data_IF_871005911120
#
_entry.id   IF_871005911120
#
_cell.length_a   1.000
_cell.length_b   1.000
_cell.length_c   1.000
_cell.angle_alpha   90.00
_cell.angle_beta   90.00
_cell.angle_gamma   90.00
#
_symmetry.space_group_name_H-M   'P 1'
#
loop_
_entity.id
_entity.type
_entity.pdbx_description
1 polymer ?
#
# COMPACT_ATOMS: atom_id res chain seq x y z
N UNK A 1 -18.98 6.75 8.12
CA UNK A 1 -17.84 6.34 8.22
C UNK A 1 -16.93 7.69 7.96
N UNK A 2 -16.05 8.27 8.68
CA UNK A 2 -15.60 9.27 8.41
C UNK A 2 -13.84 8.74 7.82
N UNK A 3 -14.37 9.15 6.62
CA UNK A 3 -13.12 9.20 5.71
C UNK A 3 -11.69 9.38 6.25
N UNK A 4 -10.92 8.51 6.43
CA UNK A 4 -9.18 8.76 6.23
C UNK A 4 -8.66 9.99 5.24
N UNK A 5 -9.32 10.93 5.38
CA UNK A 5 -8.07 11.80 4.50
C UNK A 5 -6.80 12.17 5.08
N UNK A 6 -5.87 12.07 4.16
CA UNK A 6 -4.41 12.27 4.19
C UNK A 6 -4.50 13.57 4.11
N UNK A 7 -3.85 14.18 4.78
CA UNK A 7 -3.18 15.92 4.79
C UNK A 7 -3.23 16.09 3.41
N UNK A 8 -3.33 17.15 2.82
CA UNK A 8 -2.47 17.96 1.36
C UNK A 8 -0.98 17.92 2.08
N UNK A 9 0.00 17.62 1.02
CA UNK A 9 0.95 18.55 0.70
C UNK A 9 1.06 20.19 1.35
N UNK A 10 0.37 20.31 1.19
CA UNK A 10 0.13 22.40 1.38
C UNK A 10 0.24 22.08 3.16
N UNK A 11 -1.09 21.74 3.71
CA UNK A 11 -1.65 21.34 5.29
C UNK A 11 -0.61 21.11 5.99
N UNK A 12 0.29 19.72 5.18
CA UNK A 12 1.70 18.97 5.79
C UNK A 12 2.82 20.31 6.05
N UNK A 13 3.00 20.97 4.90
CA UNK A 13 3.79 22.31 4.59
C UNK A 13 3.30 23.10 5.88
N UNK A 14 2.17 23.40 5.73
CA UNK A 14 2.06 24.88 7.00
C UNK A 14 2.03 23.95 8.18
N UNK A 15 2.15 22.99 8.71
CA UNK A 15 2.21 22.03 10.16
C UNK A 15 3.67 22.40 10.55
N UNK A 16 4.76 22.14 9.28
CA UNK A 16 6.05 22.36 9.77
C UNK A 16 6.74 23.31 9.86
N UNK A 17 6.45 24.11 8.73
CA UNK A 17 6.70 25.65 8.49
C UNK A 17 6.31 25.87 10.21
N UNK A 18 5.07 26.12 10.63
CA UNK A 18 4.47 26.61 11.61
C UNK A 18 5.83 26.22 13.31
N UNK A 19 5.95 25.12 12.61
CA UNK A 19 6.75 24.05 13.99
C UNK A 19 8.62 24.46 13.59
N UNK A 20 9.00 24.89 12.97
CA UNK A 20 10.32 24.80 12.44
C UNK A 20 10.25 26.81 13.05
N UNK A 21 9.17 27.66 12.86
CA UNK A 21 9.26 28.69 13.00
C UNK A 21 9.28 28.76 14.68
N UNK A 22 9.28 28.13 15.71
CA UNK A 22 9.55 27.75 16.73
C UNK A 22 8.53 27.80 17.48
N UNK A 23 6.96 28.01 16.95
CA UNK A 23 5.59 27.74 17.50
C UNK A 23 5.27 26.51 18.02
N UNK A 24 4.60 26.38 19.12
CA UNK A 24 4.04 25.70 20.18
C UNK A 24 2.83 24.58 19.45
N UNK A 25 3.30 23.46 19.91
CA UNK A 25 1.99 22.30 19.47
C UNK A 25 0.44 23.17 20.36
N UNK A 26 0.12 23.34 20.87
CA UNK A 26 -0.89 23.96 21.26
C UNK A 26 -1.27 25.24 20.33
N UNK A 27 0.00 26.09 19.82
CA UNK A 27 -0.55 27.08 19.39
C UNK A 27 -0.39 26.99 17.87
N UNK A 28 -0.25 25.98 17.22
CA UNK A 28 0.05 25.33 15.96
C UNK A 28 -1.74 24.41 16.21
N UNK A 29 -2.17 23.78 17.10
CA UNK A 29 -3.66 23.37 17.10
C UNK A 29 -4.55 24.36 16.76
N UNK A 30 -4.55 25.65 17.85
CA UNK A 30 -5.47 26.74 18.36
C UNK A 30 -5.57 27.74 16.52
N UNK A 31 -4.26 27.89 15.98
CA UNK A 31 -3.95 28.43 14.52
C UNK A 31 -4.64 27.76 13.09
N UNK A 32 -4.54 26.25 13.40
CA UNK A 32 -4.69 26.01 12.14
C UNK A 32 -6.08 24.73 12.36
N UNK A 33 -6.95 24.51 13.61
CA UNK A 33 -7.64 23.45 13.91
C UNK A 33 -7.06 21.66 13.72
N UNK A 34 -5.71 21.95 13.38
CA UNK A 34 -5.09 20.64 13.38
C UNK A 34 -5.22 19.86 14.76
N UNK A 35 -5.27 18.38 14.82
CA UNK A 35 -5.24 17.74 16.23
C UNK A 35 -4.07 18.03 17.12
N UNK A 36 -4.06 17.80 18.11
CA UNK A 36 -2.50 17.31 18.42
C UNK A 36 -1.37 16.31 18.03
N UNK A 37 -2.22 15.39 17.97
CA UNK A 37 -1.45 13.85 17.45
C UNK A 37 -1.48 13.81 15.83
N UNK A 38 -2.00 14.54 15.21
CA UNK A 38 -1.79 15.10 13.79
C UNK A 38 -0.43 15.87 13.53
N UNK A 39 -0.67 16.92 14.29
CA UNK A 39 0.61 17.90 14.38
C UNK A 39 1.91 17.12 14.48
N UNK A 40 2.17 16.42 15.74
CA UNK A 40 3.30 15.85 15.98
C UNK A 40 3.51 14.93 15.35
N UNK A 41 2.66 13.91 14.45
CA UNK A 41 3.10 12.95 14.07
C UNK A 41 3.46 13.36 12.51
N UNK A 42 3.11 14.45 12.08
CA UNK A 42 3.24 15.83 10.83
C UNK A 42 5.07 15.69 11.21
N UNK A 43 5.46 16.23 12.45
CA UNK A 43 6.59 16.94 12.52
C UNK A 43 7.80 15.85 12.89
N UNK A 44 7.22 15.10 13.56
CA UNK A 44 8.27 13.43 13.89
C UNK A 44 8.47 12.84 12.57
N UNK A 45 8.09 12.64 11.71
CA UNK A 45 8.15 12.10 9.96
C UNK A 45 8.92 13.16 9.48
N UNK A 46 8.92 14.70 9.35
CA UNK A 46 9.46 15.38 9.12
C UNK A 46 11.26 15.38 9.64
N UNK A 47 10.99 15.39 10.78
CA UNK A 47 12.21 15.09 11.18
C UNK A 47 13.26 13.90 11.09
N UNK A 48 12.62 12.69 10.76
CA UNK A 48 13.20 11.99 10.24
C UNK A 48 13.57 11.94 8.55
N UNK A 49 12.26 12.29 7.74
CA UNK A 49 12.49 12.13 6.51
C UNK A 49 13.33 13.56 5.71
N UNK A 50 13.12 14.34 6.83
CA UNK A 50 13.41 15.94 5.93
C UNK A 50 12.12 16.19 4.43
N UNK A 51 11.02 15.72 4.57
CA UNK A 51 10.06 15.37 3.50
C UNK A 51 8.69 15.74 4.72
N UNK A 52 8.10 16.72 3.53
CA UNK A 52 6.61 17.28 3.69
C UNK A 52 5.63 16.38 3.20
N UNK A 53 6.32 15.47 2.04
CA UNK A 53 5.02 14.96 1.15
C UNK A 53 4.97 13.58 2.13
N UNK A 54 4.00 12.86 1.93
CA UNK A 54 3.83 12.02 2.09
C UNK A 54 3.55 10.64 1.09
N UNK A 55 4.33 10.57 0.13
CA UNK A 55 5.00 9.68 -1.12
C UNK A 55 4.96 8.53 -0.53
N UNK A 56 4.26 7.84 0.06
CA UNK A 56 4.03 6.37 0.12
C UNK A 56 4.01 6.01 -1.21
N UNK A 57 4.57 5.10 -1.96
CA UNK A 57 3.93 4.55 -3.05
C UNK A 57 3.25 3.41 -2.22
N UNK A 58 1.69 3.08 -2.24
CA UNK A 58 1.08 2.35 -2.01
C UNK A 58 1.59 1.62 -3.02
N UNK A 59 2.45 -0.08 -2.59
CA UNK A 59 2.76 -1.12 -3.26
C UNK A 59 1.45 -1.78 -2.20
N UNK A 60 0.50 -2.29 -3.09
CA UNK A 60 -0.31 -3.10 -2.24
C UNK A 60 -0.06 -4.28 -2.40
N UNK A 61 -0.25 -5.47 -1.61
CA UNK A 61 0.59 -6.54 -1.49
C UNK A 61 0.69 -7.21 -3.03
N UNK A 62 1.92 -7.40 -3.47
CA UNK A 62 2.17 -7.95 -4.31
C UNK A 62 1.46 -9.08 -5.10
N UNK A 63 1.39 -9.16 -6.52
CA UNK A 63 0.19 -10.50 -6.75
C UNK A 63 1.75 -11.75 -6.83
N UNK A 64 1.29 -13.00 -6.45
CA UNK A 64 2.03 -14.31 -6.70
C UNK A 64 2.10 -14.42 -8.13
N UNK A 65 1.35 -14.70 -8.66
CA UNK A 65 0.78 -14.75 -10.55
C UNK A 65 1.13 -13.32 -11.21
N UNK A 66 2.17 -13.65 -12.29
CA UNK A 66 2.92 -12.51 -13.27
C UNK A 66 1.31 -13.03 -14.33
N UNK A 67 1.53 -11.79 -15.39
CA UNK A 67 0.91 -12.20 -16.49
C UNK A 67 0.76 -13.35 -17.32
N UNK A 68 2.35 -14.30 -17.22
CA UNK A 68 2.53 -14.82 -18.02
C UNK A 68 2.00 -16.50 -17.18
N UNK A 69 2.05 -16.17 -15.90
CA UNK A 69 1.01 -17.49 -14.89
C UNK A 69 -0.02 -17.63 -15.52
N UNK A 70 -0.97 -16.44 -15.55
CA UNK A 70 -2.06 -16.57 -15.60
C UNK A 70 -2.69 -16.93 -17.19
N UNK A 71 -1.55 -16.46 -18.07
CA UNK A 71 -1.69 -16.91 -19.61
C UNK A 71 -1.63 -18.28 -19.45
N UNK A 72 -0.47 -18.89 -18.58
CA UNK A 72 -0.43 -20.19 -18.76
C UNK A 72 -1.45 -21.55 -17.77
N UNK A 73 -2.18 -20.42 -16.58
CA UNK A 73 -3.23 -20.79 -16.31
C UNK A 73 -4.49 -21.13 -17.30
N UNK A 74 -5.01 -19.84 -17.62
CA UNK A 74 -5.51 -19.99 -19.08
C UNK A 74 -5.71 -21.52 -19.94
N UNK A 75 -4.20 -21.46 -20.29
CA UNK A 75 -4.56 -22.73 -21.31
C UNK A 75 -4.50 -23.83 -20.84
N UNK A 76 -4.32 -24.32 -19.19
CA UNK A 76 -4.54 -25.64 -18.27
C UNK A 76 -5.60 -25.91 -18.44
N UNK A 77 -6.59 -25.15 -18.10
CA UNK A 77 -8.02 -24.95 -18.01
C UNK A 77 -8.82 -25.10 -19.11
N UNK A 78 -8.10 -24.50 -20.07
CA UNK A 78 -8.98 -25.02 -21.57
C UNK A 78 -8.21 -26.13 -22.28
N UNK A 79 -7.28 -26.62 -21.95
CA UNK A 79 -6.81 -28.22 -22.45
C UNK A 79 -7.52 -29.23 -21.50
N UNK A 80 -7.83 -29.04 -20.24
CA UNK A 80 -9.07 -30.33 -18.98
C UNK A 80 -9.85 -29.29 -19.11
N UNK A 81 -10.97 -28.82 -19.69
CA UNK A 81 -12.19 -28.27 -18.61
C UNK A 81 -12.65 -29.24 -17.57
N UNK A 82 -12.38 -30.61 -17.46
CA UNK A 82 -13.31 -31.50 -16.38
C UNK A 82 -11.64 -31.72 -15.27
N UNK A 83 -10.72 -31.48 -15.59
CA UNK A 83 -9.70 -31.06 -14.91
C UNK A 83 -9.71 -30.88 -13.19
N UNK A 84 -9.68 -31.69 -11.88
CA UNK A 84 -9.75 -30.96 -10.30
C UNK A 84 -8.78 -29.82 -10.16
N UNK A 85 -9.12 -28.92 -9.42
CA UNK A 85 -8.31 -28.44 -8.46
C UNK A 85 -7.05 -28.68 -8.18
N UNK A 86 -7.14 -30.01 -7.41
CA UNK A 86 -5.40 -30.69 -7.85
C UNK A 86 -4.76 -30.75 -8.65
N UNK A 87 -5.32 -31.09 -9.49
CA UNK A 87 -4.98 -31.71 -10.63
C UNK A 87 -4.07 -30.24 -11.58
N UNK A 88 -4.65 -29.65 -11.71
CA UNK A 88 -4.16 -28.09 -12.49
C UNK A 88 -4.26 -27.54 -11.37
N UNK A 89 -3.14 -27.86 -10.23
CA UNK A 89 -2.49 -27.08 -9.65
C UNK A 89 -1.06 -28.02 -9.67
N UNK A 90 -0.83 -29.24 -9.99
CA UNK A 90 0.16 -30.06 -10.42
C UNK A 90 0.78 -29.75 -12.22
N UNK A 91 -0.52 -29.68 -12.31
CA UNK A 91 0.03 -29.62 -13.70
C UNK A 91 0.81 -28.02 -14.11
N UNK A 92 0.56 -26.71 -13.32
CA UNK A 92 0.77 -25.78 -13.47
C UNK A 92 2.08 -25.91 -12.47
N UNK A 93 2.33 -26.28 -11.45
CA UNK A 93 3.67 -26.87 -10.61
C UNK A 93 4.76 -27.30 -11.34
N UNK A 94 4.12 -27.93 -12.45
CA UNK A 94 5.21 -28.89 -13.98
C UNK A 94 6.39 -28.09 -14.17
N UNK A 95 5.56 -26.84 -14.35
CA UNK A 95 6.86 -26.28 -15.10
C UNK A 95 8.02 -25.18 -14.16
N UNK A 96 8.62 -24.52 -15.07
CA UNK A 96 9.82 -23.82 -13.95
C UNK A 96 9.27 -22.57 -13.52
N UNK A 97 8.02 -22.51 -13.72
CA UNK A 97 7.94 -20.91 -12.44
C UNK A 97 7.55 -21.43 -11.00
N UNK A 98 7.23 -20.19 -10.32
CA UNK A 98 6.93 -20.30 -9.06
C UNK A 98 6.04 -21.25 -8.55
N UNK A 99 5.91 -21.94 -7.63
CA UNK A 99 5.04 -23.04 -7.05
C UNK A 99 3.88 -22.01 -6.25
N UNK A 100 2.40 -22.66 -6.40
CA UNK A 100 1.71 -22.13 -5.91
C UNK A 100 0.86 -23.16 -5.11
N UNK A 101 -0.26 -22.71 -4.27
CA UNK A 101 -1.25 -23.60 -3.10
C UNK A 101 -2.26 -23.52 -4.12
N UNK A 102 -3.00 -24.31 -4.04
CA UNK A 102 -4.21 -24.64 -4.83
C UNK A 102 -5.57 -23.33 -4.09
N UNK A 103 -5.23 -22.98 -3.25
CA UNK A 103 -6.02 -21.68 -2.79
C UNK A 103 -5.60 -20.26 -3.61
N UNK A 104 -4.60 -20.75 -4.53
CA UNK A 104 -3.79 -19.27 -5.14
C UNK A 104 -4.51 -19.72 -6.80
N UNK A 105 -5.04 -20.90 -7.09
CA UNK A 105 -5.71 -21.34 -8.12
C UNK A 105 -7.25 -21.03 -8.45
N UNK A 106 -7.47 -21.13 -6.97
CA UNK A 106 -9.38 -21.34 -6.74
C UNK A 106 -9.82 -19.53 -7.40
#
# INVERSE_FOLDING_TARGET
MAGYQDLSEFERGVIVGAREMGHSIPEVTMKFGFSRTTISRVYLEYRESVKTSKLRHRCGRKKIMQERDQRRLTRILKRDRRATLPQITADFNAGPSTSVSVRTIQ
#
